data_IF_640463017831
#
_entry.id   IF_640463017831
#
_cell.length_a   1.000
_cell.length_b   1.000
_cell.length_c   1.000
_cell.angle_alpha   90.00
_cell.angle_beta   90.00
_cell.angle_gamma   90.00
#
_symmetry.space_group_name_H-M   'P 1'
#
loop_
_entity.id
_entity.type
_entity.pdbx_description
1 polymer ?
#
# COMPACT_ATOMS: atom_id res chain seq x y z
N UNK A 1 -15.68 24.95 -1.62
CA UNK A 1 -14.77 24.43 -2.21
C UNK A 1 -13.29 24.82 -1.86
N UNK A 2 -12.60 24.00 -0.90
CA UNK A 2 -11.12 24.43 -0.89
C UNK A 2 -10.62 23.69 -2.40
N UNK A 3 -10.00 24.56 -2.89
CA UNK A 3 -9.23 24.23 -4.25
C UNK A 3 -8.11 23.00 -3.63
N UNK A 4 -7.97 22.02 -4.38
CA UNK A 4 -7.40 20.75 -4.34
C UNK A 4 -5.73 20.87 -4.54
N UNK A 5 -4.73 21.06 -3.96
CA UNK A 5 -3.27 21.21 -4.05
C UNK A 5 -3.03 20.48 -5.37
N UNK A 6 -3.89 19.00 -5.82
CA UNK A 6 -3.23 18.64 -6.68
C UNK A 6 -2.99 19.27 -7.98
N UNK A 7 -1.77 19.04 -9.00
CA UNK A 7 -1.38 19.79 -9.79
C UNK A 7 -2.81 19.17 -11.22
N UNK A 8 -3.02 19.80 -12.16
CA UNK A 8 -4.45 19.72 -13.41
C UNK A 8 -3.78 18.12 -13.67
N UNK A 9 -2.70 17.72 -14.06
CA UNK A 9 -2.35 16.73 -14.43
C UNK A 9 -2.60 15.57 -13.57
N UNK A 10 -2.32 15.78 -12.46
CA UNK A 10 -2.90 14.89 -10.82
C UNK A 10 -3.93 14.43 -11.08
N UNK A 11 -4.56 15.35 -11.05
CA UNK A 11 -5.95 15.15 -11.05
C UNK A 11 -6.36 14.18 -11.86
N UNK A 12 -6.31 14.72 -13.21
CA UNK A 12 -6.95 13.54 -14.38
C UNK A 12 -6.47 12.19 -14.25
N UNK A 13 -5.21 12.33 -13.90
CA UNK A 13 -4.51 10.98 -13.16
C UNK A 13 -5.76 9.96 -12.24
N UNK A 14 -5.79 11.08 -11.40
CA UNK A 14 -6.74 10.58 -10.24
C UNK A 14 -8.39 9.88 -11.29
N UNK A 15 -8.45 10.93 -11.31
CA UNK A 15 -9.85 10.76 -12.36
C UNK A 15 -9.86 9.37 -12.76
N UNK A 16 -8.84 9.08 -13.67
CA UNK A 16 -8.83 7.78 -14.61
C UNK A 16 -8.60 6.48 -13.75
N UNK A 17 -8.00 6.86 -12.56
CA UNK A 17 -7.49 5.76 -12.10
C UNK A 17 -9.32 5.09 -11.20
N UNK A 18 -10.21 6.37 -10.74
CA UNK A 18 -10.87 6.19 -10.31
C UNK A 18 -11.88 5.39 -11.03
N UNK A 19 -12.06 5.97 -12.07
CA UNK A 19 -12.56 5.03 -13.31
C UNK A 19 -12.08 3.89 -13.73
N UNK A 20 -10.96 3.36 -13.60
CA UNK A 20 -10.57 2.29 -14.00
C UNK A 20 -10.88 1.24 -12.88
N UNK A 21 -10.76 1.66 -11.48
CA UNK A 21 -11.07 0.92 -9.98
C UNK A 21 -12.60 0.48 -10.08
N UNK A 22 -13.52 1.37 -10.61
CA UNK A 22 -15.05 1.17 -11.01
C UNK A 22 -15.28 0.40 -11.64
N UNK A 23 -14.80 0.41 -12.48
CA UNK A 23 -14.98 -0.69 -13.83
C UNK A 23 -14.52 -2.20 -13.19
N UNK A 24 -13.65 -2.34 -12.79
CA UNK A 24 -13.14 -3.45 -12.10
C UNK A 24 -13.81 -4.24 -10.85
N UNK A 25 -14.60 -3.19 -9.84
CA UNK A 25 -15.11 -3.73 -8.62
C UNK A 25 -16.67 -3.52 -9.26
N UNK A 26 -17.10 -4.94 -9.63
CA UNK A 26 -18.28 -5.11 -9.58
C UNK A 26 -19.17 -5.90 -8.70
N UNK A 27 -18.47 -5.50 -7.30
CA UNK A 27 -18.61 -5.64 -6.06
C UNK A 27 -18.62 -5.34 -4.93
N UNK A 28 -18.53 -4.61 -4.47
CA UNK A 28 -18.31 -4.08 -2.65
C UNK A 28 -17.27 -4.69 -1.89
N UNK A 29 -16.23 -3.91 -1.39
CA UNK A 29 -15.56 -4.87 -0.88
C UNK A 29 -15.89 -5.08 0.83
N UNK A 30 -15.41 -6.01 1.30
CA UNK A 30 -16.12 -6.20 2.35
C UNK A 30 -15.56 -5.06 3.58
N UNK A 31 -16.80 -4.82 4.82
CA UNK A 31 -16.17 -4.12 5.49
C UNK A 31 -15.80 -4.77 6.84
N UNK A 32 -15.48 -3.92 7.57
CA UNK A 32 -14.39 -4.88 8.61
C UNK A 32 -15.31 -5.58 9.40
N UNK A 33 -16.69 -5.46 9.85
CA UNK A 33 -17.01 -6.41 10.62
C UNK A 33 -17.49 -8.39 9.63
N UNK A 34 -17.16 -7.63 8.66
CA UNK A 34 -17.54 -9.04 7.42
C UNK A 34 -15.89 -9.82 7.75
N UNK A 35 -14.47 -9.30 8.05
CA UNK A 35 -13.39 -10.16 7.92
C UNK A 35 -13.10 -11.56 8.84
N UNK A 36 -12.58 -11.97 8.86
CA UNK A 36 -11.82 -13.07 9.53
C UNK A 36 -11.29 -12.75 10.43
N UNK A 37 -11.15 -13.52 11.51
CA UNK A 37 -10.02 -13.55 12.76
C UNK A 37 -8.80 -13.42 12.36
N UNK A 38 -8.18 -14.17 11.42
CA UNK A 38 -7.19 -13.67 11.06
C UNK A 38 -6.78 -12.45 9.75
N UNK A 39 -7.87 -11.90 9.11
CA UNK A 39 -7.68 -10.88 8.26
C UNK A 39 -8.36 -10.00 9.06
N UNK A 40 -8.59 -10.05 9.84
CA UNK A 40 -8.71 -8.66 11.13
C UNK A 40 -7.65 -8.61 11.46
N UNK A 41 -6.90 -9.68 12.50
CA UNK A 41 -5.35 -9.34 12.67
C UNK A 41 -4.28 -8.11 11.34
N UNK A 42 -4.53 -9.10 10.46
CA UNK A 42 -3.46 -8.28 9.15
C UNK A 42 -4.04 -7.01 9.25
N UNK A 43 -5.61 -6.73 9.11
CA UNK A 43 -6.25 -5.14 8.89
C UNK A 43 -5.18 -4.49 10.32
N UNK A 44 -4.97 -4.92 11.43
CA UNK A 44 -4.28 -4.19 12.56
C UNK A 44 -2.44 -4.10 12.34
N UNK A 45 -2.03 -5.45 11.74
CA UNK A 45 -0.67 -5.04 11.01
C UNK A 45 -0.53 -3.77 10.24
N UNK A 46 -1.59 -4.28 8.87
CA UNK A 46 -1.56 -3.15 7.76
C UNK A 46 -1.87 -1.64 8.34
N UNK A 47 -2.72 -1.20 9.61
CA UNK A 47 -2.70 -0.18 9.77
C UNK A 47 -1.62 0.64 10.68
N UNK A 48 -1.04 -0.63 11.40
CA UNK A 48 0.03 -0.16 12.16
C UNK A 48 1.24 0.59 11.41
N UNK A 49 1.51 -0.29 10.35
CA UNK A 49 2.51 0.08 9.70
C UNK A 49 2.44 1.35 8.33
N UNK A 50 0.74 1.73 8.07
CA UNK A 50 0.28 2.73 7.21
C UNK A 50 0.62 4.06 8.70
N UNK A 51 0.39 3.88 9.58
CA UNK A 51 0.58 4.83 10.94
C UNK A 51 2.44 5.10 10.73
N UNK A 52 2.78 4.21 10.84
CA UNK A 52 4.37 4.82 10.73
C UNK A 52 4.71 5.12 9.57
N UNK A 53 4.34 4.61 8.00
CA UNK A 53 4.65 5.50 7.01
C UNK A 53 4.31 6.97 6.84
N UNK A 54 2.83 7.58 7.75
CA UNK A 54 2.18 9.01 7.90
C UNK A 54 3.49 9.18 8.58
N UNK A 55 3.89 8.55 9.64
CA UNK A 55 4.82 9.00 10.71
C UNK A 55 6.73 9.45 10.13
N UNK A 56 6.62 8.60 8.89
CA UNK A 56 7.74 8.77 8.25
C UNK A 56 7.93 10.31 7.43
N UNK A 57 7.15 10.45 6.77
CA UNK A 57 6.17 11.42 5.80
C UNK A 57 6.74 13.05 6.53
N UNK A 58 5.64 12.92 7.89
CA UNK A 58 6.05 13.89 8.54
C UNK A 58 7.31 13.94 9.36
N UNK A 59 7.58 13.04 9.28
CA UNK A 59 9.26 13.36 10.06
C UNK A 59 10.93 13.65 9.28
N UNK A 60 10.40 13.04 8.13
CA UNK A 60 11.53 12.58 7.49
C UNK A 60 11.37 12.72 5.94
N UNK A 61 10.14 12.68 5.24
CA UNK A 61 10.14 12.88 3.80
C UNK A 61 11.07 14.47 3.40
N UNK A 62 11.60 14.76 3.62
CA UNK A 62 12.12 16.17 3.26
C UNK A 62 12.87 16.13 1.86
N UNK A 63 12.74 17.51 1.50
CA UNK A 63 13.45 17.76 0.66
C UNK A 63 14.93 17.52 0.38
N UNK A 64 15.56 17.72 1.86
CA UNK A 64 17.13 17.37 1.75
C UNK A 64 17.46 15.83 1.25
N UNK A 65 16.45 15.02 1.69
CA UNK A 65 16.92 13.53 1.38
C UNK A 65 16.57 13.22 0.56
N UNK A 66 15.50 13.83 -0.28
CA UNK A 66 14.49 13.40 -1.79
C UNK A 66 14.60 14.89 -2.42
N UNK A 67 15.61 15.16 -3.09
CA UNK A 67 15.95 16.43 -4.04
C UNK A 67 14.86 16.73 -4.73
N UNK A 68 14.28 15.61 -5.42
CA UNK A 68 12.92 15.49 -6.63
C UNK A 68 11.91 15.80 -6.01
N UNK A 69 11.47 15.86 -4.39
CA UNK A 69 10.60 16.28 -3.82
C UNK A 69 10.26 18.01 -3.83
N UNK A 70 11.41 18.90 -4.48
CA UNK A 70 11.66 20.61 -4.58
C UNK A 70 10.68 20.04 -6.20
N UNK A 71 10.70 19.66 -7.07
CA UNK A 71 10.09 19.85 -8.39
C UNK A 71 9.01 19.49 -8.20
N UNK A 72 8.64 18.38 -7.56
CA UNK A 72 7.47 17.55 -7.46
C UNK A 72 6.98 17.33 -6.06
N UNK A 73 6.64 17.96 -4.84
CA UNK A 73 6.49 17.72 -3.30
C UNK A 73 5.21 16.84 -3.82
N UNK A 74 4.94 15.90 -2.26
CA UNK A 74 4.42 15.25 -2.40
C UNK A 74 2.57 15.92 -2.21
N UNK A 75 2.31 16.51 -1.63
CA UNK A 75 0.68 17.31 -1.46
C UNK A 75 0.24 18.26 -3.06
N UNK A 76 1.00 18.02 -3.68
CA UNK A 76 0.54 17.98 -5.41
C UNK A 76 -0.06 16.67 -5.98
N UNK A 77 0.67 16.01 -5.10
CA UNK A 77 0.72 14.83 -5.79
C UNK A 77 -0.68 13.56 -5.15
N UNK A 78 -0.72 12.60 -5.86
CA UNK A 78 -1.77 11.49 -5.59
C UNK A 78 -1.37 10.42 -4.40
N UNK A 79 -1.84 10.23 -3.41
CA UNK A 79 -1.29 9.12 -2.37
C UNK A 79 -2.12 7.92 -2.59
N UNK A 80 -1.07 7.23 -2.74
CA UNK A 80 -2.00 5.55 -3.50
C UNK A 80 -1.72 4.74 -2.68
N UNK A 81 -2.74 4.25 -2.07
CA UNK A 81 -2.51 2.91 -0.56
C UNK A 81 -2.87 1.76 -1.57
N UNK A 82 -1.45 0.98 -1.83
CA UNK A 82 -2.16 -0.49 -2.84
C UNK A 82 -1.90 -1.53 -1.57
N UNK A 83 -3.28 -2.13 -2.12
CA UNK A 83 -3.30 -3.54 -0.73
C UNK A 83 -4.46 -4.57 -0.94
N UNK A 84 -4.33 -5.12 0.14
CA UNK A 84 -5.48 -6.22 -0.14
C UNK A 84 -6.91 -6.07 0.60
N UNK A 85 -8.08 -6.63 1.05
CA UNK A 85 -9.10 -6.27 1.40
C UNK A 85 -8.88 -5.98 3.01
N UNK A 86 -7.84 -6.78 3.74
CA UNK A 86 -7.59 -6.72 5.06
C UNK A 86 -7.55 -5.08 5.12
N UNK A 87 -6.36 -4.60 4.44
CA UNK A 87 -5.95 -3.09 4.24
C UNK A 87 -6.06 -2.24 3.61
N UNK A 88 -7.77 -2.41 3.00
CA UNK A 88 -8.83 -1.97 2.52
C UNK A 88 -9.36 -1.24 4.05
N UNK A 89 -9.87 -2.24 4.15
CA UNK A 89 -10.50 -1.92 5.93
C UNK A 89 -9.51 -0.99 6.74
N UNK A 90 -8.48 -1.12 6.41
CA UNK A 90 -7.51 0.07 7.74
C UNK A 90 -7.34 1.34 7.25
N UNK A 91 -7.23 1.07 5.68
CA UNK A 91 -7.54 2.46 4.92
C UNK A 91 -9.05 3.41 5.52
N UNK A 92 -9.81 2.28 5.36
CA UNK A 92 -11.04 3.35 5.75
C UNK A 92 -11.37 3.99 6.79
N UNK A 93 -10.10 2.75 7.56
CA UNK A 93 -10.49 3.75 9.18
C UNK A 93 -9.34 4.80 9.93
N UNK A 94 -8.43 4.87 8.83
CA UNK A 94 -7.23 5.60 9.23
C UNK A 94 -7.05 6.62 8.15
N UNK A 95 -7.61 6.86 6.80
CA UNK A 95 -7.22 7.86 5.88
C UNK A 95 -8.94 8.40 5.32
N UNK A 96 -8.87 9.82 5.33
CA UNK A 96 -10.02 10.62 4.45
C UNK A 96 -9.94 10.07 2.92
N UNK A 97 -10.50 8.92 2.68
CA UNK A 97 -10.50 8.49 1.00
C UNK A 97 -11.93 9.72 0.08
N UNK A 98 -12.45 10.53 0.92
CA UNK A 98 -13.00 11.36 0.50
C UNK A 98 -12.26 12.64 -0.63
N UNK A 99 -11.28 12.75 0.11
CA UNK A 99 -10.46 13.38 -0.40
C UNK A 99 -10.01 13.31 -2.27
N UNK A 100 -9.86 14.30 -3.12
CA UNK A 100 -8.94 14.05 -4.28
C UNK A 100 -7.90 13.76 -4.21
N UNK A 101 -6.67 13.51 -2.73
CA UNK A 101 -5.18 13.49 -2.66
C UNK A 101 -5.37 12.18 -2.56
N UNK A 102 -6.43 11.04 -1.86
CA UNK A 102 -5.82 10.00 -1.44
C UNK A 102 -7.03 8.95 -2.50
N UNK A 103 -6.60 7.75 -2.41
CA UNK A 103 -7.01 6.59 -3.15
C UNK A 103 -7.06 5.22 -2.41
N UNK A 104 -7.46 4.08 -2.55
CA UNK A 104 -7.09 2.88 -1.99
C UNK A 104 -7.24 1.92 -3.25
N UNK A 105 -6.04 1.11 -3.34
CA UNK A 105 -6.41 -0.06 -4.65
C UNK A 105 -6.17 -1.06 -4.04
N UNK A 106 -6.95 -2.17 -4.43
CA UNK A 106 -6.40 -3.56 -4.34
C UNK A 106 -5.19 -3.86 -5.47
N UNK A 107 -3.94 -5.13 -4.91
CA UNK A 107 -2.79 -5.43 -5.43
C UNK A 107 -3.26 -5.84 -7.01
N UNK A 108 -4.35 -6.47 -6.87
CA UNK A 108 -4.77 -7.06 -8.47
C UNK A 108 -5.25 -6.05 -9.83
N UNK A 109 -5.83 -5.14 -8.74
CA UNK A 109 -6.63 -4.12 -9.78
C UNK A 109 -5.19 -3.00 -10.02
N UNK A 110 -4.15 -2.75 -9.24
CA UNK A 110 -3.13 -1.86 -9.14
C UNK A 110 -1.95 -2.48 -10.30
N UNK A 111 -2.02 -3.81 -10.56
CA UNK A 111 -1.19 -4.79 -11.34
C UNK A 111 -2.12 -4.12 -12.65
N UNK A 112 -3.22 -4.72 -12.81
CA UNK A 112 -3.89 -4.39 -14.10
C UNK A 112 -3.79 -2.70 -14.54
N UNK A 113 -3.88 -1.90 -13.59
CA UNK A 113 -3.91 -0.62 -13.72
C UNK A 113 -2.61 -0.05 -14.46
N UNK A 114 -1.28 -0.55 -14.13
CA UNK A 114 -0.29 0.34 -14.36
C UNK A 114 0.56 -0.69 -15.58
N UNK A 115 -0.57 -1.79 -16.48
CA UNK A 115 -0.07 -2.09 -17.92
C UNK A 115 -1.19 -1.21 -18.57
N UNK A 116 -2.00 -0.83 -18.30
CA UNK A 116 -3.23 0.09 -19.31
C UNK A 116 -2.00 1.40 -19.48
N UNK A 117 -2.28 1.48 -20.76
CA UNK A 117 -1.62 2.78 -21.93
C UNK A 117 -1.93 4.17 -21.34
N UNK A 118 -3.66 4.24 -20.44
CA UNK A 118 -3.65 5.42 -19.69
C UNK A 118 -2.89 5.94 -18.98
N UNK A 119 -1.87 5.23 -18.11
CA UNK A 119 -1.28 5.41 -16.92
C UNK A 119 0.55 5.50 -17.18
N UNK A 120 0.62 5.21 -18.74
CA UNK A 120 2.21 4.72 -19.02
C UNK A 120 3.10 5.88 -19.07
N UNK A 121 2.41 7.17 -18.80
CA UNK A 121 3.27 8.18 -18.59
C UNK A 121 3.96 8.66 -17.33
N UNK A 122 3.66 7.76 -16.10
CA UNK A 122 3.78 8.07 -14.88
C UNK A 122 4.93 7.84 -14.25
N UNK A 123 6.13 6.49 -14.76
CA UNK A 123 7.08 5.99 -14.59
C UNK A 123 8.12 6.92 -13.42
N UNK A 124 8.46 8.04 -13.30
CA UNK A 124 8.57 9.05 -12.32
C UNK A 124 8.10 9.52 -11.20
N UNK A 125 6.93 9.16 -10.73
CA UNK A 125 6.22 9.18 -10.11
C UNK A 125 5.76 11.10 -9.58
N UNK A 126 5.51 11.54 -10.65
CA UNK A 126 5.22 12.91 -10.72
C UNK A 126 3.81 12.96 -10.51
N UNK A 127 2.32 12.02 -10.95
CA UNK A 127 1.04 12.33 -10.80
C UNK A 127 0.69 11.70 -9.30
N UNK A 128 1.64 10.48 -8.79
CA UNK A 128 0.99 9.96 -7.71
C UNK A 128 2.32 9.74 -6.77
N UNK A 129 2.11 9.17 -5.83
CA UNK A 129 3.23 8.58 -4.92
C UNK A 129 2.34 7.59 -4.51
N UNK A 130 3.24 5.97 -3.86
CA UNK A 130 2.68 4.92 -3.29
C UNK A 130 3.30 4.71 -2.26
N UNK A 131 1.85 3.79 -1.20
CA UNK A 131 2.71 3.16 0.01
C UNK A 131 1.90 1.92 -0.69
N UNK A 132 2.62 0.24 0.09
CA UNK A 132 1.79 -0.90 -0.29
C UNK A 132 2.14 -1.81 0.84
N UNK A 133 1.04 -2.01 1.52
CA UNK A 133 0.85 -3.25 2.17
C UNK A 133 -0.27 -4.70 1.64
N UNK A 134 0.72 -5.60 1.63
CA UNK A 134 -0.09 -7.03 0.86
C UNK A 134 0.38 -8.28 1.38
N UNK A 135 -0.53 -8.83 1.66
CA UNK A 135 -0.26 -9.92 2.31
C UNK A 135 -0.30 -11.31 1.25
N UNK A 136 0.91 -12.52 1.40
CA UNK A 136 0.63 -13.07 0.61
C UNK A 136 0.82 -15.09 1.36
N UNK A 137 0.26 -15.60 0.38
CA UNK A 137 -0.03 -17.11 1.03
C UNK A 137 1.12 -17.72 0.63
N UNK A 138 1.54 -17.87 -0.58
CA UNK A 138 2.66 -17.71 -1.12
C UNK A 138 4.35 -17.81 -0.68
N UNK A 139 5.03 -18.75 0.53
CA UNK A 139 6.39 -18.20 0.84
C UNK A 139 7.29 -18.95 -0.25
N UNK A 140 8.38 -17.88 -1.02
CA UNK A 140 9.02 -18.51 -1.94
C UNK A 140 9.80 -19.51 -1.37
N UNK A 141 10.06 -20.60 -2.44
CA UNK A 141 10.51 -22.27 -2.26
C UNK A 141 12.14 -21.85 -1.73
N UNK A 142 12.83 -20.92 -2.01
CA UNK A 142 14.12 -20.62 -1.72
C UNK A 142 14.21 -20.15 0.04
N UNK A 143 13.13 -19.57 0.63
CA UNK A 143 13.31 -19.55 1.45
C UNK A 143 13.17 -20.80 2.76
N UNK A 144 14.30 -20.52 3.65
CA UNK A 144 14.31 -21.58 4.66
C UNK A 144 13.65 -20.76 5.83
N UNK A 145 12.25 -21.80 5.90
CA UNK A 145 11.33 -21.13 7.15
C UNK A 145 11.32 -22.46 8.20
N UNK A 146 11.39 -22.59 9.23
CA UNK A 146 10.94 -23.21 10.24
C UNK A 146 9.44 -24.40 10.41
N UNK A 147 9.68 -25.94 10.38
CA UNK A 147 8.46 -26.59 10.07
C UNK A 147 7.36 -25.91 11.57
N UNK A 148 6.15 -26.24 10.94
CA UNK A 148 4.81 -25.60 11.61
C UNK A 148 4.30 -26.40 12.63
N UNK A 149 3.96 -25.91 13.73
CA UNK A 149 3.20 -26.75 14.44
C UNK A 149 1.42 -27.35 13.55
N UNK A 150 0.76 -28.36 13.86
CA UNK A 150 -0.42 -28.83 13.65
C UNK A 150 -1.05 -27.22 13.70
N UNK A 151 -1.82 -26.99 12.19
CA UNK A 151 -2.92 -26.15 12.50
C UNK A 151 -2.43 -24.55 12.65
N UNK A 152 -1.06 -24.21 12.10
CA UNK A 152 -0.19 -22.82 11.92
C UNK A 152 -0.23 -22.80 10.76
N UNK A 153 -0.20 -21.25 10.20
CA UNK A 153 0.28 -20.98 8.58
C UNK A 153 1.52 -19.81 9.08
N UNK A 154 2.23 -20.01 7.62
CA UNK A 154 2.27 -18.91 7.70
C UNK A 154 2.52 -17.94 6.40
N UNK A 155 2.66 -16.75 6.55
CA UNK A 155 1.57 -15.33 6.26
C UNK A 155 2.87 -14.73 5.44
N UNK A 156 3.06 -14.15 4.27
CA UNK A 156 4.32 -12.75 3.89
C UNK A 156 3.90 -11.68 3.98
N UNK A 157 4.06 -10.94 4.03
CA UNK A 157 3.53 -9.43 4.04
C UNK A 157 4.48 -8.44 3.61
N UNK A 158 4.20 -8.07 2.26
CA UNK A 158 5.20 -7.17 1.90
C UNK A 158 4.55 -5.53 2.15
N UNK A 159 5.56 -4.74 2.21
CA UNK A 159 5.33 -3.48 2.61
C UNK A 159 6.95 -2.82 2.13
N UNK A 160 5.78 -1.03 1.79
CA UNK A 160 6.88 -0.50 1.37
C UNK A 160 6.40 1.13 0.28
N UNK A 161 7.10 1.60 0.11
CA UNK A 161 6.79 2.97 -0.39
C UNK A 161 7.62 3.39 -1.87
N UNK A 162 7.37 4.02 -2.60
CA UNK A 162 7.73 4.76 -3.43
C UNK A 162 7.64 6.35 -3.55
N UNK A 163 8.14 7.74 -3.11
CA UNK A 163 7.92 9.07 -3.20
C UNK A 163 8.21 9.71 -4.61
N UNK A 164 9.25 8.78 -5.35
CA UNK A 164 9.99 9.54 -6.35
C UNK A 164 10.95 9.02 -7.06
N UNK A 165 11.50 8.98 -8.29
CA UNK A 165 12.31 8.33 -8.62
C UNK A 165 13.31 8.22 -7.69
N UNK A 166 14.08 6.68 -8.12
CA UNK A 166 15.17 7.02 -7.19
C UNK A 166 14.81 6.76 -5.60
N UNK A 167 13.51 7.11 -4.92
CA UNK A 167 13.00 7.28 -3.46
C UNK A 167 12.05 6.14 -3.06
N UNK A 168 12.58 5.25 -2.83
CA UNK A 168 11.63 4.24 -2.61
C UNK A 168 12.57 3.05 -1.70
N UNK A 169 11.70 1.94 -1.06
CA UNK A 169 11.86 1.06 -0.36
C UNK A 169 10.90 -0.02 0.10
N UNK A 170 11.27 -1.00 0.37
CA UNK A 170 10.31 -2.37 0.70
C UNK A 170 10.98 -3.19 1.53
N UNK A 171 10.33 -4.23 2.25
CA UNK A 171 10.34 -5.14 3.03
C UNK A 171 9.64 -6.22 3.11
N UNK A 172 10.17 -7.20 3.28
CA UNK A 172 8.89 -8.49 3.09
C UNK A 172 9.38 -9.20 4.42
N UNK A 173 8.17 -9.07 5.38
CA UNK A 173 8.03 -10.07 6.12
C UNK A 173 7.42 -11.32 7.15
N UNK A 174 7.73 -12.34 7.59
CA UNK A 174 7.25 -13.76 7.78
C UNK A 174 6.44 -13.34 9.11
N UNK A 175 5.53 -14.24 8.99
CA UNK A 175 4.24 -14.01 10.10
C UNK A 175 3.81 -15.00 10.07
N UNK A 176 3.55 -15.80 11.37
CA UNK A 176 3.04 -16.71 11.83
C UNK A 176 1.21 -16.75 12.30
N UNK A 177 0.07 -17.46 12.04
CA UNK A 177 -1.10 -17.55 12.38
C UNK A 177 -0.85 -18.81 13.27
N UNK A 178 -2.04 -19.04 13.91
CA UNK A 178 -1.75 -20.08 15.18
C UNK A 178 -3.51 -20.31 15.27
N UNK A 179 -3.97 -19.87 14.40
CA UNK A 179 -5.54 -19.84 14.34
C UNK A 179 -6.23 -18.79 15.52
N UNK A 180 -5.50 -17.96 15.70
CA UNK A 180 -6.18 -16.95 17.20
C UNK A 180 -4.89 -16.02 17.22
N UNK A 181 -3.49 -15.96 17.06
CA UNK A 181 -2.72 -15.02 17.13
C UNK A 181 -1.58 -14.88 15.69
N UNK A 182 -1.45 -13.69 15.40
CA UNK A 182 -0.30 -13.31 14.04
C UNK A 182 0.80 -12.78 15.22
N UNK A 183 1.62 -13.38 14.67
CA UNK A 183 2.80 -13.20 15.32
C UNK A 183 3.80 -13.00 14.23
N UNK A 184 4.52 -11.87 14.53
CA UNK A 184 6.29 -12.17 14.00
C UNK A 184 7.07 -13.11 14.04
N UNK A 185 7.27 -13.91 12.52
CA UNK A 185 7.90 -14.96 12.79
C UNK A 185 9.56 -14.23 12.71
N UNK A 186 9.52 -13.88 11.07
CA UNK A 186 11.06 -13.56 10.88
C UNK A 186 10.39 -11.87 10.42
N UNK A 187 11.46 -11.19 11.24
CA UNK A 187 11.56 -9.30 10.55
C UNK A 187 12.88 -9.29 9.01
N UNK A 188 11.98 -9.15 7.83
CA UNK A 188 13.09 -8.21 7.03
C UNK A 188 13.93 -9.97 6.30
N UNK A 189 13.02 -10.65 5.95
CA UNK A 189 12.95 -11.22 5.21
C UNK A 189 13.98 -11.63 3.64
N UNK A 190 13.76 -10.25 3.29
CA UNK A 190 13.86 -9.15 2.14
C UNK A 190 13.90 -8.04 2.31
N UNK A 191 14.81 -7.06 2.00
CA UNK A 191 14.50 -5.51 1.57
C UNK A 191 15.34 -5.20 0.73
N UNK A 192 14.54 -4.07 0.38
CA UNK A 192 15.37 -3.28 -0.77
C UNK A 192 15.20 -1.20 -0.54
N UNK A 193 16.23 -1.09 -0.91
CA UNK A 193 16.06 1.11 -0.56
C UNK A 193 17.37 1.35 -2.36
N UNK A 194 16.42 2.31 -2.84
CA UNK A 194 16.67 2.96 -3.85
C UNK A 194 17.04 4.35 -3.25
#
# INVERSE_FOLDING_TARGET
MTDSPLRSPAQEWREALDRFIASQRSAPLPEKEDLDPRQNAQRRVTGGVLLQFFDFLEKTASEELYPQLVEHPLPERVFVFVTDESGHCAARELMDLSTPQATCILQEEWREAIEDPVFDDDETYIHHYQFWSVWHRNIPENWEVPALDPGTEYWLHEEGFALADGAGRGAQHLWRWDGTELSLAEETMTSWTS
#
